data_IF_573567025948
#
_entry.id   IF_573567025948
#
_cell.length_a   1.000
_cell.length_b   1.000
_cell.length_c   1.000
_cell.angle_alpha   90.00
_cell.angle_beta   90.00
_cell.angle_gamma   90.00
#
_symmetry.space_group_name_H-M   'P 1'
#
loop_
_entity.id
_entity.type
_entity.pdbx_description
1 polymer ?
#
# COMPACT_ATOMS: atom_id res chain seq x y z
N UNK A 1 -11.83 10.05 -7.22
CA UNK A 1 -12.61 9.92 -6.44
C UNK A 1 -14.09 9.57 -7.47
N UNK A 2 -14.75 9.38 -6.67
CA UNK A 2 -16.34 8.79 -7.93
C UNK A 2 -17.50 9.69 -7.14
N UNK A 3 -18.49 9.30 -8.46
CA UNK A 3 -19.76 9.89 -8.02
C UNK A 3 -20.44 9.04 -7.97
N UNK A 4 -21.67 9.07 -6.91
CA UNK A 4 -22.60 7.66 -6.76
C UNK A 4 -22.16 6.53 -6.67
N UNK A 5 -23.40 5.15 -7.80
CA UNK A 5 -22.52 4.66 -8.10
C UNK A 5 -21.43 4.17 -8.49
N UNK A 6 -20.73 4.86 -9.33
CA UNK A 6 -19.69 4.79 -10.24
C UNK A 6 -18.42 3.87 -9.65
N UNK A 7 -18.22 2.71 -10.13
CA UNK A 7 -17.21 1.50 -9.59
C UNK A 7 -16.03 2.63 -9.69
N UNK A 8 -15.09 2.57 -8.81
CA UNK A 8 -13.71 3.18 -9.01
C UNK A 8 -12.84 2.20 -9.80
N UNK A 9 -12.46 2.72 -10.48
CA UNK A 9 -10.59 1.89 -11.40
C UNK A 9 -10.28 1.01 -10.21
N UNK A 10 -9.65 -0.31 -10.73
CA UNK A 10 -8.65 -0.99 -9.89
C UNK A 10 -7.68 -0.23 -9.63
N UNK A 11 -6.47 -0.40 -8.40
CA UNK A 11 -5.50 -0.52 -8.15
C UNK A 11 -4.34 -1.28 -9.72
N UNK A 12 -3.25 -0.74 -10.82
CA UNK A 12 -2.18 -1.76 -10.89
C UNK A 12 -0.84 -1.22 -11.12
N UNK A 13 -0.17 -1.87 -12.14
CA UNK A 13 1.61 -1.27 -11.92
C UNK A 13 1.83 -1.91 -10.93
N UNK A 14 3.42 -2.23 -11.56
CA UNK A 14 4.41 -2.78 -10.76
C UNK A 14 5.04 -1.26 -9.79
N UNK A 15 5.24 -1.88 -8.22
CA UNK A 15 5.32 -0.95 -7.39
C UNK A 15 6.86 -1.35 -7.29
N UNK A 16 8.00 -2.00 -7.96
CA UNK A 16 9.40 -1.80 -7.46
C UNK A 16 9.81 -1.70 -8.76
N UNK A 17 8.78 -2.02 -10.00
CA UNK A 17 9.64 -2.20 -11.83
C UNK A 17 8.49 -1.03 -12.56
N UNK A 18 8.04 0.55 -12.10
CA UNK A 18 6.46 0.81 -12.40
C UNK A 18 6.90 0.96 -13.97
N UNK A 19 5.94 0.96 -14.96
CA UNK A 19 6.04 0.75 -16.82
C UNK A 19 5.11 0.98 -16.74
N UNK A 20 3.35 1.05 -16.17
CA UNK A 20 2.36 1.02 -16.53
C UNK A 20 2.12 3.14 -16.36
N UNK A 21 1.22 3.89 -17.53
CA UNK A 21 1.28 4.45 -17.54
C UNK A 21 -0.49 4.96 -16.64
N UNK A 22 0.10 6.15 -16.14
CA UNK A 22 -1.62 6.62 -15.05
C UNK A 22 -2.94 6.43 -15.76
N UNK A 23 -3.60 6.18 -15.40
CA UNK A 23 -5.40 6.17 -15.82
C UNK A 23 -5.76 7.75 -16.22
N UNK A 24 -6.26 7.92 -17.34
CA UNK A 24 -6.94 9.39 -17.71
C UNK A 24 -8.16 9.11 -16.72
N UNK A 25 -9.02 10.31 -16.44
CA UNK A 25 -10.34 10.28 -15.93
C UNK A 25 -11.04 10.32 -17.36
N UNK A 26 -12.26 9.82 -17.08
CA UNK A 26 -13.44 9.55 -17.52
C UNK A 26 -15.11 10.51 -17.35
N UNK A 27 -15.59 10.88 -18.68
CA UNK A 27 -17.01 12.21 -18.52
C UNK A 27 -16.27 13.13 -19.20
N UNK A 28 -17.09 14.28 -19.36
CA UNK A 28 -16.83 15.35 -20.06
C UNK A 28 -15.61 16.50 -18.94
N UNK A 29 -15.02 17.22 -19.97
CA UNK A 29 -13.89 17.75 -19.43
C UNK A 29 -12.80 16.92 -18.92
N UNK A 30 -12.34 15.56 -19.13
CA UNK A 30 -11.74 14.86 -19.19
C UNK A 30 -9.50 15.19 -18.92
N UNK A 31 -9.02 13.94 -18.31
CA UNK A 31 -7.74 14.78 -18.32
C UNK A 31 -7.12 13.40 -18.40
N UNK A 32 -5.94 13.70 -19.13
CA UNK A 32 -4.56 12.37 -19.65
C UNK A 32 -4.33 12.04 -18.15
N UNK A 33 -3.66 10.87 -17.57
CA UNK A 33 -3.22 10.66 -16.72
C UNK A 33 -1.37 10.92 -17.64
N UNK A 34 -0.74 10.67 -16.33
CA UNK A 34 1.31 11.14 -15.96
C UNK A 34 1.52 9.77 -17.18
N UNK A 35 2.73 9.74 -18.26
CA UNK A 35 3.20 8.88 -18.78
C UNK A 35 4.39 8.16 -18.24
N UNK A 36 5.20 7.57 -18.79
CA UNK A 36 5.88 6.53 -17.69
C UNK A 36 7.75 7.37 -18.52
N UNK A 37 8.53 7.42 -17.30
CA UNK A 37 9.64 7.40 -17.99
C UNK A 37 10.69 6.07 -17.18
N UNK A 38 11.10 5.98 -17.97
CA UNK A 38 12.29 5.25 -17.59
C UNK A 38 13.72 5.89 -17.93
N UNK A 39 14.48 5.70 -17.04
CA UNK A 39 16.08 6.36 -17.13
C UNK A 39 17.29 5.40 -16.28
N UNK A 40 18.30 4.81 -17.36
CA UNK A 40 19.25 4.29 -17.01
C UNK A 40 20.70 5.09 -17.29
N UNK A 41 21.29 5.68 -16.37
CA UNK A 41 22.28 6.47 -16.18
C UNK A 41 23.72 6.25 -15.37
N UNK A 42 24.39 6.35 -15.51
CA UNK A 42 25.74 5.84 -14.51
C UNK A 42 26.02 6.85 -13.74
N UNK A 43 24.99 8.36 -14.15
CA UNK A 43 25.33 9.79 -12.83
C UNK A 43 23.93 10.80 -13.31
N UNK A 44 23.06 11.05 -12.51
CA UNK A 44 22.14 11.82 -12.79
C UNK A 44 22.20 12.98 -11.45
N UNK A 45 22.56 14.52 -12.63
CA UNK A 45 23.00 15.55 -11.62
C UNK A 45 21.51 16.46 -11.64
N UNK A 46 20.60 16.68 -10.62
CA UNK A 46 20.05 18.11 -10.73
C UNK A 46 20.58 19.07 -10.39
N UNK A 47 20.81 19.88 -11.59
CA UNK A 47 21.32 21.55 -11.64
C UNK A 47 20.61 22.59 -10.24
N UNK A 48 19.76 22.27 -9.59
CA UNK A 48 18.85 22.88 -8.76
C UNK A 48 17.65 22.55 -7.96
N UNK A 49 16.97 23.40 -7.53
CA UNK A 49 15.89 22.72 -6.55
C UNK A 49 14.52 22.84 -7.81
N UNK A 50 15.08 23.60 -8.90
CA UNK A 50 13.34 23.70 -9.82
C UNK A 50 13.76 22.35 -10.73
N UNK A 51 14.87 21.98 -11.15
CA UNK A 51 14.98 20.67 -11.80
C UNK A 51 14.10 19.75 -11.61
N UNK A 52 13.57 19.10 -12.56
CA UNK A 52 12.65 18.32 -12.33
C UNK A 52 12.40 16.71 -13.31
N UNK A 53 11.93 15.90 -13.08
CA UNK A 53 11.20 14.29 -13.52
C UNK A 53 10.34 14.02 -13.07
N UNK A 54 9.13 14.14 -14.03
CA UNK A 54 7.82 14.55 -13.31
C UNK A 54 6.95 13.56 -14.40
N UNK A 55 6.05 12.43 -13.89
CA UNK A 55 5.07 11.88 -14.35
C UNK A 55 3.92 11.88 -14.27
N UNK A 56 3.31 13.37 -13.76
CA UNK A 56 2.18 13.36 -13.02
C UNK A 56 0.46 13.39 -14.14
N UNK A 57 -0.35 13.14 -13.43
CA UNK A 57 -1.52 12.97 -13.96
C UNK A 57 -1.96 14.64 -14.13
N UNK A 58 -2.84 14.55 -15.29
CA UNK A 58 -3.01 16.37 -15.76
C UNK A 58 -4.22 16.55 -15.18
N UNK A 59 -4.32 17.89 -14.33
CA UNK A 59 -5.88 18.51 -14.05
C UNK A 59 -6.44 18.71 -15.34
N UNK A 60 -7.82 18.18 -15.08
CA UNK A 60 -8.97 18.49 -15.91
C UNK A 60 -10.23 19.44 -15.16
N UNK A 61 -11.44 19.27 -15.93
CA UNK A 61 -12.24 20.60 -15.50
C UNK A 61 -13.15 19.84 -14.02
N UNK A 62 -13.63 18.65 -14.43
CA UNK A 62 -14.12 17.97 -13.77
C UNK A 62 -13.69 17.05 -12.63
N UNK A 63 -12.52 16.29 -13.64
CA UNK A 63 -11.74 14.91 -13.04
C UNK A 63 -9.85 15.19 -13.46
N UNK A 64 -9.43 14.01 -12.88
CA UNK A 64 -7.98 14.30 -12.85
C UNK A 64 -7.82 13.04 -13.80
N UNK A 65 -6.37 12.79 -14.29
CA UNK A 65 -5.59 11.85 -14.43
C UNK A 65 -4.79 11.45 -13.24
N UNK A 66 -4.65 9.89 -12.80
CA UNK A 66 -4.03 9.91 -11.81
C UNK A 66 -2.53 9.79 -12.55
N UNK A 67 -1.58 10.03 -11.22
CA UNK A 67 0.07 9.65 -11.93
C UNK A 67 0.14 8.53 -12.74
N UNK A 68 2.11 8.44 -12.99
CA UNK A 68 2.31 7.54 -14.13
C UNK A 68 3.28 7.00 -13.66
N UNK A 69 4.75 6.76 -14.21
CA UNK A 69 5.75 6.07 -13.38
C UNK A 69 7.19 6.22 -13.88
N UNK A 70 7.52 6.83 -13.12
CA UNK A 70 9.32 6.74 -13.18
C UNK A 70 10.14 5.87 -12.54
N UNK A 71 10.75 4.99 -13.31
CA UNK A 71 11.95 4.21 -13.02
C UNK A 71 13.36 4.43 -13.43
N UNK A 72 13.89 4.54 -12.57
CA UNK A 72 15.28 4.73 -12.65
C UNK A 72 16.56 3.89 -11.62
N UNK A 73 17.75 3.65 -12.79
CA UNK A 73 18.49 3.34 -12.29
C UNK A 73 19.63 4.08 -12.83
N UNK A 74 20.64 4.22 -11.88
CA UNK A 74 21.70 5.30 -11.18
C UNK A 74 22.87 4.73 -11.08
N UNK A 75 24.18 4.92 -11.03
CA UNK A 75 25.50 4.62 -10.32
C UNK A 75 25.45 5.77 -8.94
N UNK A 76 25.17 6.95 -9.67
CA UNK A 76 25.33 8.43 -8.40
C UNK A 76 23.97 8.83 -8.97
N UNK A 77 23.55 9.41 -7.82
CA UNK A 77 22.31 10.44 -8.10
C UNK A 77 22.74 12.04 -7.05
N UNK A 78 22.75 13.06 -7.64
CA UNK A 78 22.83 14.15 -7.07
C UNK A 78 22.15 15.38 -7.28
N UNK A 79 21.84 16.65 -6.01
CA UNK A 79 21.47 17.72 -5.91
C UNK A 79 20.08 17.55 -5.80
N UNK A 80 19.18 18.71 -5.79
CA UNK A 80 17.86 19.19 -4.97
C UNK A 80 17.13 18.93 -5.71
N UNK A 81 16.75 18.20 -7.09
CA UNK A 81 15.49 18.35 -7.76
C UNK A 81 14.03 17.62 -7.30
N UNK A 82 13.15 17.52 -8.41
CA UNK A 82 12.00 16.91 -7.86
C UNK A 82 12.05 15.79 -8.92
N UNK A 83 11.90 14.71 -8.05
CA UNK A 83 11.22 13.75 -8.67
C UNK A 83 9.58 12.90 -8.54
N UNK A 84 8.78 13.32 -9.47
CA UNK A 84 7.29 13.47 -9.04
C UNK A 84 6.67 12.70 -9.60
N UNK A 85 5.46 11.86 -8.91
CA UNK A 85 4.50 11.00 -10.21
C UNK A 85 2.90 11.37 -9.76
N UNK A 86 2.77 12.81 -9.20
CA UNK A 86 1.27 12.53 -8.40
C UNK A 86 0.57 12.72 -9.08
N UNK A 87 -0.97 12.52 -8.56
CA UNK A 87 -2.73 12.66 -9.34
C UNK A 87 -2.58 14.00 -9.49
N UNK A 88 -3.10 14.12 -10.85
CA UNK A 88 -3.95 15.54 -11.24
C UNK A 88 -5.09 16.43 -9.80
N UNK A 89 -4.90 17.41 -10.52
CA UNK A 89 -6.02 17.77 -9.07
C UNK A 89 -6.77 18.94 -9.72
N UNK A 90 -8.43 18.46 -9.58
CA UNK A 90 -9.49 18.85 -10.18
C UNK A 90 -10.26 19.18 -8.94
N UNK A 91 -11.68 18.94 -9.68
CA UNK A 91 -12.64 18.59 -8.88
C UNK A 91 -12.98 16.99 -7.71
N UNK A 92 -12.63 16.11 -8.93
CA UNK A 92 -12.49 14.96 -8.40
C UNK A 92 -10.94 14.51 -8.54
N UNK A 93 -10.04 14.36 -7.91
CA UNK A 93 -8.27 14.01 -7.88
C UNK A 93 -7.94 13.05 -8.24
N UNK A 94 -6.65 12.79 -8.93
CA UNK A 94 -6.35 11.96 -9.77
C UNK A 94 -5.43 10.91 -8.28
N UNK A 95 -5.37 9.63 -8.33
CA UNK A 95 -4.52 9.05 -7.29
C UNK A 95 -3.29 8.85 -7.83
N UNK A 96 -2.15 9.21 -6.70
CA UNK A 96 -0.80 8.63 -7.13
C UNK A 96 -0.10 8.06 -8.29
N UNK A 97 0.84 7.92 -8.26
CA UNK A 97 1.59 7.14 -9.52
C UNK A 97 2.42 6.27 -8.56
N UNK A 98 3.55 5.48 -9.60
CA UNK A 98 4.61 4.70 -8.60
C UNK A 98 6.29 5.18 -9.31
N UNK A 99 7.12 5.67 -7.72
CA UNK A 99 8.13 5.52 -8.90
C UNK A 99 9.07 5.21 -8.14
N UNK A 100 10.17 4.47 -8.48
CA UNK A 100 11.14 3.12 -8.39
C UNK A 100 12.61 3.94 -9.25
N UNK A 101 13.33 4.21 -7.92
CA UNK A 101 15.32 4.14 -7.79
C UNK A 101 15.97 3.69 -7.54
N UNK A 102 16.50 2.98 -7.88
CA UNK A 102 18.07 1.64 -7.95
C UNK A 102 19.18 2.85 -8.15
N UNK A 103 19.83 3.11 -6.63
CA UNK A 103 21.14 3.94 -6.37
C UNK A 103 22.33 3.36 -6.12
N UNK A 104 23.52 3.52 -6.69
CA UNK A 104 24.97 3.35 -5.72
C UNK A 104 24.88 4.41 -4.64
N UNK A 105 24.42 5.79 -4.82
CA UNK A 105 25.17 6.55 -3.54
C UNK A 105 24.00 7.97 -4.50
N UNK A 106 23.73 8.61 -3.14
CA UNK A 106 22.58 9.70 -3.40
C UNK A 106 23.23 10.63 -2.43
N UNK A 107 23.20 12.06 -3.08
CA UNK A 107 23.34 13.61 -2.28
C UNK A 107 22.43 14.51 -2.24
N UNK A 108 21.94 15.36 -2.02
CA UNK A 108 20.96 16.63 -1.99
C UNK A 108 20.04 15.80 -1.42
N UNK A 109 18.77 16.45 -1.32
CA UNK A 109 17.39 16.17 -1.19
C UNK A 109 16.32 15.67 -2.18
N UNK A 110 16.84 15.05 -3.50
CA UNK A 110 16.36 14.30 -4.84
C UNK A 110 15.46 13.58 -4.29
N UNK A 111 16.14 12.53 -3.30
CA UNK A 111 15.49 11.30 -2.40
C UNK A 111 14.42 11.44 -1.62
N UNK A 112 14.65 12.62 -0.92
CA UNK A 112 13.83 12.91 0.34
C UNK A 112 12.76 13.65 -0.34
N UNK A 113 12.61 14.22 -1.99
CA UNK A 113 11.61 15.04 -2.08
C UNK A 113 10.60 13.98 -3.02
N UNK A 114 11.36 12.87 -3.64
CA UNK A 114 10.79 12.14 -4.69
C UNK A 114 9.38 11.92 -3.88
N UNK A 115 8.41 11.76 -4.93
CA UNK A 115 7.19 11.32 -4.49
C UNK A 115 6.02 11.25 -5.45
N UNK A 116 4.90 10.79 -4.81
CA UNK A 116 3.51 10.07 -5.87
C UNK A 116 2.33 10.20 -5.16
N UNK A 117 2.15 11.80 -4.26
CA UNK A 117 0.88 12.00 -3.91
C UNK A 117 -0.34 11.68 -4.85
N UNK A 118 -1.50 11.66 -4.22
CA UNK A 118 -2.90 11.73 -5.01
C UNK A 118 -3.05 13.37 -5.02
N UNK A 119 -3.89 13.75 -5.68
CA UNK A 119 -4.37 15.37 -6.28
C UNK A 119 -5.13 15.60 -4.89
N UNK A 120 -5.28 16.41 -4.32
CA UNK A 120 -5.90 17.16 -3.10
C UNK A 120 -6.60 18.37 -3.28
N UNK A 121 -7.22 19.06 -2.44
CA UNK A 121 -7.54 20.32 -2.13
C UNK A 121 -9.22 20.15 -1.97
N UNK A 122 -9.61 19.09 -2.02
CA UNK A 122 -11.49 18.96 -1.93
C UNK A 122 -11.53 17.58 -0.49
N UNK A 123 -12.64 17.23 -0.80
CA UNK A 123 -12.83 16.39 0.52
C UNK A 123 -12.59 15.51 0.37
N UNK A 124 -12.25 14.17 1.40
CA UNK A 124 -11.82 12.89 1.25
C UNK A 124 -12.20 12.26 0.48
N UNK A 125 -13.50 12.28 -0.13
CA UNK A 125 -14.27 11.37 -0.93
C UNK A 125 -13.23 11.84 -2.46
N UNK A 126 -13.58 12.63 -2.56
CA UNK A 126 -12.71 13.64 -3.76
C UNK A 126 -10.57 13.74 -4.29
N UNK A 127 -10.62 13.28 -3.09
CA UNK A 127 -9.27 13.32 -2.85
C UNK A 127 -8.58 12.26 -3.39
N UNK A 128 -7.58 12.31 -4.21
CA UNK A 128 -6.65 10.76 -4.67
C UNK A 128 -6.07 10.21 -3.04
N UNK A 129 -5.99 8.85 -3.67
CA UNK A 129 -4.88 8.28 -2.57
C UNK A 129 -3.60 8.62 -3.02
N UNK A 130 -2.48 8.45 -2.08
CA UNK A 130 -1.15 8.05 -2.78
C UNK A 130 -0.75 7.11 -2.84
N UNK A 131 0.44 7.32 -4.29
CA UNK A 131 0.96 5.81 -4.87
C UNK A 131 2.01 5.52 -4.20
N UNK A 132 2.77 5.06 -4.64
CA UNK A 132 3.88 4.63 -4.30
C UNK A 132 5.33 4.86 -4.57
N UNK A 133 6.47 5.11 -3.76
CA UNK A 133 7.82 5.57 -4.06
C UNK A 133 8.55 4.55 -3.10
N UNK A 134 9.65 3.45 -4.03
CA UNK A 134 11.06 2.95 -3.59
C UNK A 134 12.07 3.35 -4.11
N UNK A 135 12.48 3.26 -2.77
CA UNK A 135 14.09 3.83 -3.29
C UNK A 135 15.10 2.41 -2.74
N UNK A 136 16.26 2.26 -3.60
CA UNK A 136 16.73 1.01 -3.16
C UNK A 136 18.70 1.44 -3.42
N UNK A 137 18.71 1.91 -2.42
CA UNK A 137 20.68 2.09 -2.37
C UNK A 137 21.58 0.78 -2.32
N UNK A 138 22.49 1.26 -2.59
CA UNK A 138 23.56 -0.05 -2.29
C UNK A 138 23.74 -0.40 -1.41
N UNK A 139 23.50 -1.79 -1.22
CA UNK A 139 23.50 -2.72 0.12
C UNK A 139 22.45 -2.85 0.93
N UNK A 140 20.78 -2.60 0.05
CA UNK A 140 19.55 -3.18 0.45
C UNK A 140 19.31 -3.80 -0.59
N UNK A 141 18.74 -5.03 -0.43
CA UNK A 141 17.93 -6.25 -0.92
C UNK A 141 17.28 -5.52 -1.46
N UNK A 142 15.93 -5.29 -0.69
CA UNK A 142 14.74 -4.98 -1.37
C UNK A 142 14.44 -3.66 -1.61
N UNK A 143 14.84 -2.81 -0.57
CA UNK A 143 14.79 -1.16 -0.51
C UNK A 143 14.10 -0.58 0.63
N UNK A 144 13.90 0.50 -0.04
CA UNK A 144 12.81 1.12 1.37
C UNK A 144 10.96 1.33 0.34
N UNK A 145 9.88 1.31 0.96
CA UNK A 145 9.25 1.54 0.40
C UNK A 145 8.47 2.89 1.69
N UNK A 146 8.02 3.81 0.48
CA UNK A 146 7.35 5.08 0.96
C UNK A 146 5.69 5.20 0.62
N UNK A 147 4.92 5.85 1.76
CA UNK A 147 3.33 5.34 0.68
C UNK A 147 3.58 6.94 1.90
N UNK A 148 2.95 7.75 1.21
CA UNK A 148 2.66 9.46 1.85
C UNK A 148 1.81 10.07 0.92
N UNK A 149 0.99 10.79 1.29
CA UNK A 149 -0.13 11.67 0.90
C UNK A 149 0.26 13.51 1.14
N UNK A 150 1.23 13.66 1.58
CA UNK A 150 1.71 15.10 1.77
C UNK A 150 0.71 15.34 2.40
N UNK A 151 -0.16 14.91 3.62
CA UNK A 151 -1.34 15.40 4.67
C UNK A 151 -2.43 15.76 3.72
N UNK A 152 -2.60 15.39 2.56
CA UNK A 152 -3.82 14.97 1.72
C UNK A 152 -4.52 13.67 2.27
N UNK A 153 -6.00 14.01 3.47
CA UNK A 153 -6.72 13.07 3.12
C UNK A 153 -7.46 12.97 2.05
N UNK A 154 -7.32 11.25 1.41
CA UNK A 154 -7.89 10.84 0.13
C UNK A 154 -8.47 9.52 0.26
N UNK A 155 -8.32 8.59 -0.59
CA UNK A 155 -8.55 7.69 -1.15
C UNK A 155 -7.44 6.48 -0.80
N UNK A 156 -7.94 5.47 -0.45
CA UNK A 156 -6.33 4.05 -0.06
C UNK A 156 -5.98 4.05 -1.43
N UNK A 157 -4.57 3.59 -0.90
CA UNK A 157 -3.04 3.17 -1.77
C UNK A 157 -3.48 1.41 -1.64
N UNK A 158 -3.87 1.57 -2.63
CA UNK A 158 -4.18 -0.32 -2.81
C UNK A 158 -3.13 -0.75 -3.49
N UNK A 159 -2.36 -1.69 -3.24
CA UNK A 159 -1.02 -2.45 -3.40
C UNK A 159 -1.59 -3.89 -4.12
N UNK A 160 -1.17 -3.79 -5.95
CA UNK A 160 -1.54 -4.59 -6.24
C UNK A 160 -1.98 -6.29 -5.71
N UNK A 161 -2.43 -7.25 -5.72
CA UNK A 161 -2.33 -8.05 -5.48
C UNK A 161 -2.58 -9.51 -6.25
N UNK A 162 -1.07 -10.43 -5.70
CA UNK A 162 -0.76 -11.69 -6.84
C UNK A 162 -1.74 -12.47 -6.13
N UNK A 163 -2.33 -12.56 -4.45
CA UNK A 163 -2.94 -13.64 -4.40
C UNK A 163 -2.21 -14.84 -4.03
N UNK A 164 -3.05 -15.51 -3.38
CA UNK A 164 -2.71 -17.21 -2.85
C UNK A 164 -3.59 -18.10 -3.60
N UNK A 165 -2.70 -19.44 -3.84
CA UNK A 165 -3.17 -20.22 -4.40
C UNK A 165 -2.69 -21.73 -4.09
N UNK A 166 -3.24 -22.75 -4.23
CA UNK A 166 -2.01 -24.21 -4.20
C UNK A 166 -1.74 -24.34 -5.58
N UNK A 167 -0.73 -24.94 -5.89
CA UNK A 167 0.58 -25.14 -7.06
C UNK A 167 -0.56 -26.03 -7.87
N UNK A 168 -0.81 -25.85 -8.92
CA UNK A 168 -1.62 -27.31 -10.14
C UNK A 168 -0.67 -27.82 -10.53
N UNK A 169 -1.41 -28.96 -11.48
CA UNK A 169 -0.40 -29.84 -12.25
C UNK A 169 0.15 -29.12 -13.18
N UNK A 170 1.29 -29.55 -13.28
CA UNK A 170 2.40 -29.26 -14.30
C UNK A 170 3.35 -27.86 -13.80
N UNK A 171 3.41 -27.65 -12.61
CA UNK A 171 4.07 -27.27 -11.50
C UNK A 171 5.50 -28.13 -11.01
N UNK A 172 6.86 -27.53 -11.71
CA UNK A 172 8.21 -28.07 -11.65
C UNK A 172 9.01 -27.66 -11.37
N UNK A 173 10.14 -27.83 -11.01
CA UNK A 173 11.20 -27.07 -10.49
C UNK A 173 11.26 -25.88 -10.44
N UNK A 174 11.74 -24.31 -11.32
CA UNK A 174 11.12 -23.27 -11.13
C UNK A 174 9.71 -22.60 -11.51
N UNK A 175 8.99 -23.62 -12.31
CA UNK A 175 7.97 -23.20 -12.98
C UNK A 175 6.35 -23.58 -12.27
N UNK A 176 5.68 -22.36 -11.54
CA UNK A 176 4.46 -22.19 -10.82
C UNK A 176 3.64 -22.12 -11.99
N UNK A 177 2.32 -23.14 -11.57
CA UNK A 177 1.26 -23.05 -12.49
C UNK A 177 0.57 -22.33 -10.80
N UNK A 178 -0.32 -21.68 -11.32
CA UNK A 178 -0.87 -20.69 -9.89
C UNK A 178 -2.66 -21.08 -9.65
N UNK A 179 -3.01 -21.90 -10.34
CA UNK A 179 -4.60 -22.21 -10.61
C UNK A 179 -5.51 -20.68 -10.66
N UNK A 180 -5.01 -19.32 -10.71
CA UNK A 180 -5.47 -18.48 -10.60
C UNK A 180 -6.81 -18.69 -11.83
N UNK A 181 -8.32 -17.71 -11.72
CA UNK A 181 -9.35 -17.88 -12.67
C UNK A 181 -8.48 -16.78 -13.87
N UNK A 182 -7.92 -15.79 -13.23
CA UNK A 182 -7.70 -15.06 -14.53
C UNK A 182 -6.30 -14.75 -14.80
N UNK A 183 -5.35 -14.42 -16.23
CA UNK A 183 -4.45 -13.83 -15.54
C UNK A 183 -3.50 -13.11 -15.09
N UNK A 184 -2.13 -13.42 -15.43
CA UNK A 184 -1.45 -13.17 -14.31
C UNK A 184 -0.88 -11.67 -15.13
N UNK A 185 -1.00 -10.43 -15.13
CA UNK A 185 -0.55 -9.31 -15.21
C UNK A 185 0.68 -9.11 -15.61
N UNK A 186 1.20 -8.62 -16.72
CA UNK A 186 2.44 -8.71 -16.71
C UNK A 186 3.48 -7.48 -15.96
N UNK A 187 2.86 -6.71 -14.89
CA UNK A 187 3.31 -6.27 -14.07
C UNK A 187 3.73 -6.34 -12.77
N UNK A 188 3.23 -8.01 -12.28
CA UNK A 188 3.89 -8.80 -11.31
C UNK A 188 5.23 -9.30 -11.93
N UNK A 189 5.51 -9.69 -12.75
CA UNK A 189 7.27 -9.85 -13.03
C UNK A 189 7.97 -8.70 -12.32
N UNK A 190 8.63 -9.70 -11.52
CA UNK A 190 9.58 -8.89 -10.36
C UNK A 190 8.97 -9.20 -9.18
N UNK A 191 7.30 -9.68 -9.03
CA UNK A 191 6.79 -9.58 -7.46
C UNK A 191 7.45 -10.63 -6.98
N UNK A 192 7.62 -10.72 -5.85
CA UNK A 192 7.65 -12.22 -4.77
C UNK A 192 6.44 -13.02 -4.72
N UNK A 193 6.81 -14.01 -4.78
CA UNK A 193 6.23 -15.14 -4.28
C UNK A 193 6.91 -16.19 -3.09
N UNK A 194 6.11 -16.31 -2.19
CA UNK A 194 6.46 -17.30 -0.55
C UNK A 194 5.46 -18.28 -1.41
N UNK A 195 6.60 -19.42 -1.35
CA UNK A 195 5.75 -21.15 -0.92
C UNK A 195 6.13 -21.71 -0.09
N UNK A 196 5.06 -22.41 0.51
CA UNK A 196 4.96 -23.40 1.23
C UNK A 196 4.73 -24.59 1.29
N UNK A 197 5.14 -25.57 1.81
CA UNK A 197 5.36 -27.16 1.66
C UNK A 197 5.27 -28.13 2.85
N UNK A 198 4.40 -28.87 2.86
CA UNK A 198 3.83 -29.52 4.83
C UNK A 198 3.66 -28.67 5.69
N UNK A 199 3.21 -27.31 5.82
CA UNK A 199 3.11 -26.10 6.34
C UNK A 199 4.62 -25.56 6.73
N UNK A 200 5.66 -25.91 6.37
CA UNK A 200 7.17 -25.19 6.30
C UNK A 200 7.48 -24.24 5.18
N UNK A 201 7.92 -22.88 5.65
CA UNK A 201 8.24 -22.43 4.15
C UNK A 201 9.35 -22.88 3.35
N UNK A 202 9.42 -23.11 2.34
CA UNK A 202 9.96 -23.51 1.12
C UNK A 202 10.79 -22.87 0.86
N UNK A 203 10.86 -21.16 0.54
CA UNK A 203 11.55 -20.40 -0.12
C UNK A 203 10.39 -19.09 -0.07
N UNK A 204 11.39 -18.45 -1.12
CA UNK A 204 11.00 -16.65 -1.16
C UNK A 204 11.36 -16.61 -2.22
N UNK A 205 10.81 -16.07 -4.24
CA UNK A 205 11.93 -16.03 -4.72
C UNK A 205 10.95 -15.13 -6.17
N UNK A 206 11.52 -14.44 -6.92
CA UNK A 206 10.73 -13.28 -7.54
C UNK A 206 10.47 -14.15 -9.12
N UNK A 207 9.09 -13.72 -9.26
CA UNK A 207 8.78 -13.86 -10.57
C UNK A 207 9.82 -13.11 -11.41
N UNK A 208 10.11 -13.65 -12.76
CA UNK A 208 11.00 -14.08 -13.80
C UNK A 208 10.52 -13.62 -15.18
N UNK A 209 9.32 -14.62 -15.32
CA UNK A 209 8.45 -14.64 -16.47
C UNK A 209 6.84 -14.77 -15.86
N UNK A 210 6.30 -14.35 -17.08
CA UNK A 210 4.78 -14.76 -16.97
C UNK A 210 4.41 -15.12 -18.44
N UNK A 211 3.30 -16.53 -17.89
CA UNK A 211 2.64 -16.76 -19.28
C UNK A 211 1.18 -16.91 -19.01
N UNK A 212 0.51 -16.81 -19.29
CA UNK A 212 -1.10 -16.90 -18.55
C UNK A 212 -1.25 -16.93 -17.21
N UNK A 213 -1.30 -17.60 -16.62
CA UNK A 213 -1.54 -18.32 -15.21
C UNK A 213 -0.31 -19.12 -14.39
N UNK A 214 0.48 -18.77 -15.25
CA UNK A 214 1.88 -19.94 -14.74
C UNK A 214 2.73 -18.75 -14.97
N UNK A 215 4.11 -18.65 -14.02
CA UNK A 215 4.99 -18.07 -13.64
C UNK A 215 6.51 -19.11 -13.77
N UNK A 216 7.56 -18.42 -13.97
CA UNK A 216 8.65 -19.18 -13.51
C UNK A 216 9.41 -17.83 -12.14
N UNK A 217 9.85 -18.69 -11.82
CA UNK A 217 10.31 -18.02 -10.56
C UNK A 217 11.70 -18.22 -10.73
N UNK A 218 12.64 -16.89 -10.16
CA UNK A 218 13.84 -16.89 -10.26
C UNK A 218 15.19 -17.53 -9.20
N UNK A 219 16.22 -17.78 -9.57
CA UNK A 219 16.60 -18.47 -8.34
C UNK A 219 17.59 -17.07 -7.30
N UNK A 220 17.10 -17.33 -6.22
CA UNK A 220 18.11 -16.71 -5.35
C UNK A 220 19.29 -16.90 -4.66
N UNK A 221 19.99 -16.23 -5.48
CA UNK A 221 21.56 -16.81 -5.34
C UNK A 221 21.90 -18.54 -5.67
N UNK A 222 22.08 -18.90 -4.58
CA UNK A 222 22.27 -20.75 -4.33
C UNK A 222 21.11 -21.62 -4.00
N UNK A 223 20.11 -20.73 -3.65
CA UNK A 223 18.19 -21.13 -3.61
C UNK A 223 17.64 -20.95 -4.84
N UNK A 224 17.43 -22.36 -5.46
CA UNK A 224 16.97 -22.67 -6.57
C UNK A 224 15.75 -23.03 -6.31
N UNK A 225 14.38 -22.87 -6.90
CA UNK A 225 12.78 -22.72 -6.75
C UNK A 225 13.17 -24.48 -7.09
N UNK A 226 12.62 -25.41 -6.05
CA UNK A 226 12.34 -26.89 -6.69
C UNK A 226 10.90 -26.95 -5.93
N UNK A 227 9.87 -25.98 -6.97
CA UNK A 227 8.08 -26.56 -6.54
C UNK A 227 7.82 -28.35 -7.29
N UNK A 228 6.48 -28.31 -6.55
CA UNK A 228 5.57 -29.50 -7.10
C UNK A 228 4.32 -29.44 -7.03
N UNK A 229 3.38 -29.67 -7.47
CA UNK A 229 1.91 -29.45 -7.34
C UNK A 229 1.44 -29.90 -5.79
N UNK A 230 0.60 -29.25 -5.66
CA UNK A 230 0.32 -29.45 -3.92
C UNK A 230 0.64 -28.27 -3.02
N UNK A 231 1.55 -27.65 -3.89
CA UNK A 231 2.48 -26.53 -2.85
C UNK A 231 1.37 -25.47 -2.17
N UNK A 232 1.61 -24.90 -1.23
CA UNK A 232 0.76 -23.47 -0.85
C UNK A 232 1.95 -22.09 -1.41
N UNK A 233 0.71 -21.46 -2.73
CA UNK A 233 2.01 -19.99 -2.61
C UNK A 233 1.29 -18.86 -2.30
N UNK A 234 1.65 -17.67 -2.35
CA UNK A 234 1.43 -16.14 -1.59
C UNK A 234 2.21 -15.41 -2.44
N UNK A 235 1.12 -14.67 -3.17
CA UNK A 235 2.23 -13.16 -3.15
C UNK A 235 2.62 -12.21 -2.16
N UNK A 236 4.20 -11.49 -1.73
CA UNK A 236 4.46 -11.33 -1.15
C UNK A 236 5.11 -9.81 -1.51
N UNK A 237 5.30 -8.90 -0.81
CA UNK A 237 5.68 -7.55 -1.21
C UNK A 237 6.96 -7.86 0.07
N UNK A 238 7.90 -7.28 0.00
CA UNK A 238 9.65 -7.33 0.63
C UNK A 238 10.11 -6.35 0.77
N UNK A 239 10.20 -5.46 1.35
CA UNK A 239 11.25 -4.17 1.70
C UNK A 239 12.15 -4.51 3.10
N UNK A 240 13.12 -3.52 2.85
CA UNK A 240 14.34 -3.27 4.12
C UNK A 240 13.46 -2.74 4.82
N UNK A 241 12.74 -1.25 4.66
CA UNK A 241 12.37 -0.31 5.13
C UNK A 241 10.81 -0.08 4.99
N UNK A 242 10.11 0.02 6.02
CA UNK A 242 8.57 1.20 5.34
C UNK A 242 8.69 2.65 5.99
N UNK A 243 8.56 3.26 4.91
CA UNK A 243 7.85 5.41 4.92
C UNK A 243 6.58 5.31 5.40
N UNK A 244 5.20 5.54 5.99
CA UNK A 244 4.15 5.53 6.05
C UNK A 244 3.96 7.02 6.67
N UNK A 245 2.87 7.68 5.86
CA UNK A 245 2.88 9.03 6.73
C UNK A 245 2.07 9.88 6.09
N UNK A 246 1.83 11.08 6.00
CA UNK A 246 1.31 11.96 5.57
C UNK A 246 -0.58 11.68 4.86
N UNK A 247 -1.08 11.66 6.24
CA UNK A 247 -2.51 11.03 5.89
C UNK A 247 -3.16 9.64 4.50
N UNK A 248 -1.68 8.76 5.01
CA UNK A 248 -1.93 7.69 3.96
C UNK A 248 -2.99 6.81 4.12
N UNK A 249 -3.58 6.26 3.51
CA UNK A 249 -4.74 4.61 3.78
C UNK A 249 -4.00 3.69 2.90
N UNK A 250 -3.04 2.81 3.65
CA UNK A 250 -2.71 1.66 2.81
C UNK A 250 -3.23 0.42 2.81
N UNK A 251 -3.75 0.07 2.18
CA UNK A 251 -4.32 -1.33 2.01
C UNK A 251 -3.85 -2.53 1.04
N UNK A 252 -3.98 -3.74 1.09
CA UNK A 252 -2.87 -4.69 0.39
C UNK A 252 -3.65 -6.19 0.85
N UNK A 253 -3.81 -6.94 -0.12
CA UNK A 253 -4.82 -7.85 0.23
C UNK A 253 -2.63 -9.39 0.15
N UNK A 254 -1.68 -9.04 -0.39
CA UNK A 254 -0.29 -9.45 -0.56
C UNK A 254 0.20 -9.48 1.40
N UNK A 255 0.52 -10.11 1.65
CA UNK A 255 1.42 -9.62 3.07
C UNK A 255 2.32 -8.81 2.62
N UNK A 256 2.72 -7.39 3.27
CA UNK A 256 3.72 -6.28 3.28
C UNK A 256 4.62 -6.64 4.43
N UNK A 257 5.62 -7.25 4.31
CA UNK A 257 7.04 -7.84 4.79
C UNK A 257 8.08 -6.43 5.02
N UNK A 258 7.76 -5.55 6.54
CA UNK A 258 9.22 -4.88 6.43
C UNK A 258 9.80 -5.40 7.29
N UNK A 259 10.76 -4.43 7.01
CA UNK A 259 12.21 -4.75 7.65
C UNK A 259 11.99 -3.32 8.63
N UNK A 260 12.59 -2.09 9.15
CA UNK A 260 12.43 -1.11 10.27
C UNK A 260 10.90 -0.27 9.89
N UNK A 261 9.89 -0.17 10.22
CA UNK A 261 8.78 0.26 9.58
C UNK A 261 8.68 2.13 10.50
N UNK A 262 8.76 2.92 9.99
CA UNK A 262 8.41 4.51 10.30
C UNK A 262 7.33 5.05 9.99
N UNK A 263 6.19 5.37 11.11
CA UNK A 263 4.90 6.31 10.59
C UNK A 263 5.45 7.71 10.99
N UNK A 264 4.92 8.44 10.47
CA UNK A 264 5.54 9.88 10.26
C UNK A 264 4.32 11.14 10.40
N UNK A 265 3.22 10.78 9.98
CA UNK A 265 1.73 11.53 9.94
C UNK A 265 1.00 10.63 10.47
N UNK A 266 -0.72 11.28 10.30
CA UNK A 266 -1.45 9.88 10.27
C UNK A 266 -1.46 8.75 9.52
N UNK A 267 -1.33 7.76 9.50
CA UNK A 267 -1.51 6.05 8.65
C UNK A 267 -2.85 5.48 9.09
N UNK A 268 -3.76 5.08 7.73
CA UNK A 268 -4.29 4.18 7.97
C UNK A 268 -4.15 2.74 7.53
N UNK A 269 -4.27 1.73 8.14
CA UNK A 269 -3.63 0.10 7.93
C UNK A 269 -4.54 -0.62 8.53
N UNK A 270 -4.77 -2.12 7.46
CA UNK A 270 -5.46 -3.19 8.72
C UNK A 270 -4.20 -3.92 9.37
N UNK A 271 -3.62 -4.25 9.06
CA UNK A 271 -2.36 -4.91 9.59
C UNK A 271 -0.29 -4.25 9.03
N UNK A 272 -0.32 -4.04 9.96
CA UNK A 272 1.71 -4.29 9.92
C UNK A 272 2.68 -5.25 10.65
N UNK A 273 3.14 -6.18 9.60
CA UNK A 273 4.32 -6.46 10.11
C UNK A 273 5.91 -6.31 10.23
N UNK A 274 6.68 -6.24 11.57
CA UNK A 274 7.89 -5.38 11.25
C UNK A 274 8.82 -5.70 11.92
N UNK A 275 10.12 -5.91 11.67
CA UNK A 275 11.15 -6.40 12.47
C UNK A 275 11.14 -5.18 13.54
N UNK A 276 11.10 -4.01 13.70
CA UNK A 276 10.81 -2.65 14.21
C UNK A 276 10.06 -1.46 13.88
N UNK A 277 8.99 -1.32 14.77
CA UNK A 277 8.07 -0.21 14.24
C UNK A 277 8.53 0.91 15.17
N UNK A 278 8.88 1.92 14.46
CA UNK A 278 8.71 3.38 15.12
C UNK A 278 7.17 4.59 14.97
N UNK A 279 6.46 5.14 15.95
CA UNK A 279 5.40 5.74 15.58
C UNK A 279 6.13 7.05 15.94
N UNK A 280 6.39 8.21 15.40
CA UNK A 280 7.06 9.15 15.72
C UNK A 280 6.13 10.42 16.07
N UNK A 281 7.13 11.45 16.96
CA UNK A 281 6.07 12.43 17.70
C UNK A 281 5.15 13.12 16.53
N UNK A 282 4.15 13.35 17.16
CA UNK A 282 2.33 13.69 16.01
C UNK A 282 1.71 12.95 15.08
N UNK A 283 3.02 11.92 14.61
CA UNK A 283 2.40 10.72 14.32
C UNK A 283 0.92 9.59 15.00
N UNK A 284 -0.12 9.44 14.22
CA UNK A 284 -0.90 8.53 14.47
C UNK A 284 -1.05 7.04 13.78
N UNK A 285 -1.26 5.90 14.02
CA UNK A 285 -1.03 4.65 13.13
C UNK A 285 -2.80 4.21 13.69
N UNK A 286 -3.76 3.73 12.92
CA UNK A 286 -5.28 3.28 12.92
C UNK A 286 -5.10 2.63 11.93
N UNK A 287 -6.70 1.74 12.30
CA UNK A 287 -7.29 1.40 11.28
C UNK A 287 -9.08 2.08 10.51
N UNK A 288 -9.17 1.42 9.14
CA UNK A 288 -10.78 2.13 9.06
C UNK A 288 -11.85 1.83 9.88
N UNK A 289 -12.78 3.01 9.86
CA UNK A 289 -13.98 1.81 10.80
C UNK A 289 -14.72 0.84 10.83
N UNK A 290 -14.76 0.46 11.34
CA UNK A 290 -15.66 -1.04 10.84
C UNK A 290 -17.11 -0.50 10.11
N UNK A 291 -17.27 -1.20 9.69
CA UNK A 291 -19.13 -1.25 9.39
C UNK A 291 -20.32 -1.89 10.09
N UNK A 292 -21.43 -1.56 9.60
CA UNK A 292 -22.95 -2.52 10.36
C UNK A 292 -22.11 -4.05 10.05
N UNK A 293 -21.38 -4.16 9.33
CA UNK A 293 -21.79 -5.94 8.54
C UNK A 293 -20.28 -6.41 8.75
N UNK A 294 -18.93 -5.24 8.85
CA UNK A 294 -17.55 -5.65 8.76
C UNK A 294 -17.19 -5.09 9.97
N UNK A 295 -16.44 -6.27 10.70
CA UNK A 295 -15.45 -5.62 12.01
C UNK A 295 -13.96 -5.41 11.32
N UNK A 296 -13.36 -4.09 11.52
CA UNK A 296 -12.04 -4.36 11.13
C UNK A 296 -11.23 -3.93 12.27
N UNK A 297 -10.00 -4.24 12.35
CA UNK A 297 -8.80 -3.87 13.62
C UNK A 297 -7.48 -3.74 13.06
N UNK A 298 -6.70 -3.42 13.91
CA UNK A 298 -5.34 -2.89 13.75
C UNK A 298 -4.51 -4.25 14.24
N UNK A 299 -3.54 -4.97 13.43
CA UNK A 299 -2.87 -5.91 13.39
C UNK A 299 -1.60 -5.31 13.93
N UNK A 300 -0.72 -5.46 14.68
CA UNK A 300 0.29 -4.87 14.91
C UNK A 300 1.29 -5.91 15.27
N UNK A 301 2.26 -6.68 14.27
CA UNK A 301 3.25 -7.70 14.67
C UNK A 301 4.60 -7.01 14.61
N UNK A 302 5.51 -7.08 15.78
CA UNK A 302 6.72 -6.45 15.49
C UNK A 302 7.57 -8.04 15.86
N UNK A 303 8.92 -7.99 15.37
CA UNK A 303 9.57 -8.98 15.96
C UNK A 303 10.76 -8.42 17.00
N UNK A 304 10.76 -7.08 17.25
CA UNK A 304 11.77 -6.70 17.94
C UNK A 304 11.11 -5.46 18.85
N UNK A 305 11.59 -3.91 18.38
CA UNK A 305 11.08 -3.20 19.79
C UNK A 305 10.04 -2.19 18.97
N UNK A 306 8.50 -2.41 18.99
CA UNK A 306 7.38 -1.03 19.30
C UNK A 306 7.67 0.15 19.91
N UNK A 307 8.34 1.38 19.10
CA UNK A 307 8.43 2.91 19.83
C UNK A 307 7.25 3.31 19.48
N UNK A 308 7.01 4.47 20.42
CA UNK A 308 5.95 5.69 20.48
C UNK A 308 6.55 6.27 21.15
N UNK A 309 6.79 7.18 20.16
CA UNK A 309 7.72 8.65 20.48
C UNK A 309 6.36 9.38 21.66
N UNK A 310 7.10 10.70 22.30
CA UNK A 310 6.27 11.56 22.63
C UNK A 310 5.60 12.09 22.21
N UNK A 311 4.06 11.93 21.92
CA UNK A 311 3.23 12.73 21.70
C UNK A 311 2.43 11.98 20.06
N UNK A 312 3.46 10.44 19.90
CA UNK A 312 3.01 9.66 18.89
C UNK A 312 1.95 8.84 18.94
N UNK A 313 1.09 8.00 18.48
CA UNK A 313 -0.03 7.05 19.47
C UNK A 313 -0.72 5.83 18.41
N UNK A 314 -0.90 5.07 18.77
CA UNK A 314 -1.87 4.06 18.13
C UNK A 314 -3.33 4.12 18.64
N UNK A 315 -4.07 4.98 18.15
CA UNK A 315 -5.07 5.41 18.26
C UNK A 315 -6.34 4.60 17.29
N UNK A 316 -7.35 3.65 18.25
CA UNK A 316 -8.70 3.18 16.79
C UNK A 316 -9.86 4.32 17.94
N UNK A 317 -9.66 5.14 18.45
CA UNK A 317 -10.91 5.65 19.30
C UNK A 317 -11.97 5.44 17.85
N UNK A 318 -13.37 5.11 17.97
CA UNK A 318 -14.35 5.13 17.23
C UNK A 318 -14.35 4.91 16.33
N UNK A 319 -13.50 3.61 15.99
CA UNK A 319 -13.28 2.70 15.25
C UNK A 319 -14.33 1.61 14.91
N UNK A 320 -14.88 1.21 16.40
CA UNK A 320 -15.85 0.46 16.44
C UNK A 320 -16.53 0.20 15.52
N UNK A 321 -17.75 -0.26 16.05
CA UNK A 321 -19.39 -0.51 15.44
C UNK A 321 -19.91 1.04 15.06
N UNK A 322 -20.84 1.15 14.30
CA UNK A 322 -21.17 2.88 13.93
C UNK A 322 -22.12 2.82 15.17
N UNK A 323 -22.52 4.31 15.69
CA UNK A 323 -24.13 4.21 16.19
C UNK A 323 -25.04 3.28 15.83
N UNK A 324 -25.96 3.07 16.66
CA UNK A 324 -26.79 1.78 16.13
C UNK A 324 -26.65 0.75 16.00
N UNK A 325 -25.32 0.53 16.23
CA UNK A 325 -25.21 -1.58 15.81
C UNK A 325 -24.10 -1.59 16.92
N UNK A 326 -24.36 -3.10 16.91
CA UNK A 326 -23.42 -3.49 17.83
C UNK A 326 -23.04 -5.38 17.88
N UNK A 327 -22.15 -5.74 18.53
CA UNK A 327 -21.95 -7.08 18.20
C UNK A 327 -23.39 -7.78 18.12
N UNK A 328 -23.01 -9.14 16.81
CA UNK A 328 -24.32 -9.46 16.18
C UNK A 328 -25.68 -10.15 17.65
N UNK A 329 -24.51 -10.57 18.43
CA UNK A 329 -25.78 -11.83 19.45
C UNK A 329 -25.98 -10.49 20.89
N UNK A 330 -25.46 -9.61 20.73
CA UNK A 330 -25.78 -8.56 22.11
C UNK A 330 -26.68 -7.91 21.92
N UNK A 331 -27.30 -7.96 20.95
CA UNK A 331 -28.65 -6.68 20.95
C UNK A 331 -28.37 -5.43 20.56
N UNK A 332 -28.72 -4.30 19.81
CA UNK A 332 -29.08 -3.01 20.31
C UNK A 332 -29.80 -3.04 20.91
N UNK A 333 -29.80 -1.67 22.01
CA UNK A 333 -30.73 -0.63 22.78
C UNK A 333 -30.77 0.23 21.97
N UNK A 334 -32.18 1.15 22.09
CA UNK A 334 -32.57 2.30 21.63
C UNK A 334 -32.38 3.19 23.24
N UNK A 335 -32.05 4.02 22.92
CA UNK A 335 -32.06 4.69 24.47
C UNK A 335 -30.53 4.76 25.14
N UNK A 336 -30.35 3.95 25.16
CA UNK A 336 -28.65 3.74 25.71
C UNK A 336 -27.36 3.68 24.85
N UNK A 337 -26.15 4.41 26.03
CA UNK A 337 -24.86 4.11 25.61
C UNK A 337 -24.33 2.66 25.21
N UNK A 338 -23.67 2.96 24.37
CA UNK A 338 -22.90 1.46 23.62
C UNK A 338 -22.45 0.54 25.01
N UNK A 339 -22.24 -0.93 24.65
CA UNK A 339 -21.53 -1.56 26.33
C UNK A 339 -20.20 -2.69 24.92
N UNK A 340 -19.92 -2.99 25.87
CA UNK A 340 -18.70 -4.06 25.53
C UNK A 340 -18.76 -5.08 26.43
N UNK A 341 -17.35 -4.93 27.13
CA UNK A 341 -17.46 -5.59 28.61
C UNK A 341 -17.87 -5.01 29.68
N UNK A 342 -18.02 -3.38 29.70
CA UNK A 342 -18.98 -2.90 30.71
C UNK A 342 -19.98 -2.54 29.83
N UNK A 343 -20.57 -2.68 30.71
CA UNK A 343 -22.31 -1.93 30.46
C UNK A 343 -22.48 -0.56 30.00
N UNK A 344 -23.08 -0.18 29.18
CA UNK A 344 -23.40 1.41 28.72
C UNK A 344 -24.23 1.80 29.79
N UNK A 345 -24.23 3.40 29.81
CA UNK A 345 -25.30 4.01 30.52
C UNK A 345 -26.71 4.13 30.04
N UNK A 346 -27.70 4.05 30.87
CA UNK A 346 -28.90 4.51 30.05
C UNK A 346 -29.78 6.06 30.81
N UNK A 347 -30.73 6.36 30.13
CA UNK A 347 -31.30 7.15 30.93
C UNK A 347 -32.80 6.97 31.01
N UNK A 348 -33.39 6.79 32.38
CA UNK A 348 -34.62 5.93 32.80
C UNK A 348 -35.04 4.97 32.56
N UNK A 349 -36.31 4.32 31.56
CA UNK A 349 -36.18 2.94 31.41
C UNK A 349 -36.13 2.26 30.28
N UNK A 350 -35.15 2.92 29.81
CA UNK A 350 -34.06 2.43 28.43
C UNK A 350 -33.80 1.14 28.66
N UNK A 351 -33.28 -0.07 28.16
CA UNK A 351 -32.93 -1.31 27.90
C UNK A 351 -31.17 -1.01 27.57
N UNK A 352 -31.11 -1.73 28.49
CA UNK A 352 -28.98 -1.76 27.80
C UNK A 352 -28.57 -2.57 27.13
N UNK A 353 -27.92 -2.37 25.99
CA UNK A 353 -27.38 -3.41 25.32
C UNK A 353 -26.60 -4.24 26.30
N UNK A 354 -26.57 -6.02 25.30
CA UNK A 354 -26.15 -6.67 26.27
C UNK A 354 -24.60 -6.83 26.34
N UNK A 355 -23.69 -7.44 27.33
CA UNK A 355 -22.36 -7.37 27.17
C UNK A 355 -22.09 -8.40 26.29
N UNK A 356 -20.39 -8.07 25.81
CA UNK A 356 -19.69 -9.15 24.84
C UNK A 356 -18.30 -8.99 24.96
N UNK A 357 -17.72 -9.58 24.23
CA UNK A 357 -16.18 -9.99 23.86
C UNK A 357 -15.45 -10.99 24.65
N UNK A 358 -15.01 -10.91 24.68
CA UNK A 358 -13.54 -12.62 25.40
C UNK A 358 -12.93 -11.78 26.30
N UNK A 359 -12.68 -12.28 27.89
CA UNK A 359 -11.81 -11.75 28.88
C UNK A 359 -10.43 -12.70 28.66
N UNK A 360 -10.28 -13.64 28.01
CA UNK A 360 -9.06 -14.54 27.67
C UNK A 360 -8.96 -15.05 26.30
N UNK A 361 -7.16 -15.26 26.01
CA UNK A 361 -7.70 -15.94 24.55
C UNK A 361 -7.22 -17.18 23.79
#
# INVERSE_FOLDING_TARGET
GVEGSAAKAGTYGSVTRPREAGSGSWGSNTAAGGGVVRIEAGSVVFGGATAKIVANGKGGGWSSGAGGSIWMTTGTLTGDGLIEAAGGESYRNGGGGAVAIDYGTATGTALARANAAGGGGRSTAENGGAGTVVLKGAGQEHGTLRIDNLGTVGQATALPSLGAGTAQAGTGGATLVTGRAEAIPAYFAGHWVEVTRGGGLLGTWRIGTISDRTVTLEANGADAPALQAGDLWQGVYRFDALELGGEAIVRSDDPVRGGATVVTGNVTLDSVTASALTVKSGAQLTHPASTATEVRSLEVKVGGVLMIEAGGRIDVTGRGYPAGTTYPEAGASTGASGSHLGTGGVEGSAAKAGTYGSVTR
#
